data_IF_055840756593
#
_entry.id   IF_055840756593
#
_cell.length_a   1.000
_cell.length_b   1.000
_cell.length_c   1.000
_cell.angle_alpha   90.00
_cell.angle_beta   90.00
_cell.angle_gamma   90.00
#
_symmetry.space_group_name_H-M   'P 1'
#
loop_
_entity.id
_entity.type
_entity.pdbx_description
1 polymer ?
#
# COMPACT_ATOMS: atom_id res chain seq x y z
N UNK A 1 32.69 47.94 -15.94
CA UNK A 1 31.48 47.67 -15.16
C UNK A 1 31.88 47.76 -13.58
N UNK A 2 30.77 48.35 -13.05
CA UNK A 2 30.92 48.08 -11.35
C UNK A 2 31.39 47.30 -10.41
N UNK A 3 32.31 46.86 -9.95
CA UNK A 3 32.85 45.57 -8.91
C UNK A 3 31.19 45.13 -8.06
N UNK A 4 30.57 46.16 -7.78
CA UNK A 4 29.47 46.11 -6.98
C UNK A 4 28.44 45.52 -8.25
N UNK A 5 27.72 46.15 -9.25
CA UNK A 5 26.78 45.37 -10.19
C UNK A 5 27.41 43.66 -10.06
N UNK A 6 28.29 43.00 -10.54
CA UNK A 6 28.88 42.14 -10.71
C UNK A 6 28.82 41.58 -9.14
N UNK A 7 28.96 41.70 -8.05
CA UNK A 7 29.03 41.42 -7.26
C UNK A 7 27.71 40.83 -6.83
N UNK A 8 26.25 42.01 -7.26
CA UNK A 8 24.98 41.29 -7.40
C UNK A 8 24.68 40.53 -7.85
N UNK A 9 25.22 41.08 -9.24
CA UNK A 9 24.69 39.40 -10.44
C UNK A 9 25.13 38.24 -9.73
N UNK A 10 26.18 37.96 -9.33
CA UNK A 10 26.78 36.87 -8.64
C UNK A 10 26.09 35.98 -7.67
N UNK A 11 25.47 37.36 -6.81
CA UNK A 11 24.26 36.72 -5.83
C UNK A 11 23.12 36.18 -6.05
N UNK A 12 22.65 37.14 -7.19
CA UNK A 12 21.33 36.50 -7.74
C UNK A 12 21.80 35.45 -8.32
N UNK A 13 22.60 35.36 -9.28
CA UNK A 13 22.89 33.76 -9.96
C UNK A 13 22.61 32.72 -8.77
N UNK A 14 23.25 32.93 -7.86
CA UNK A 14 23.68 31.75 -6.43
C UNK A 14 22.82 31.61 -5.76
N UNK A 15 21.56 32.61 -6.03
CA UNK A 15 20.18 32.19 -5.13
C UNK A 15 19.13 31.65 -6.18
N UNK A 16 19.33 31.83 -6.94
CA UNK A 16 18.81 30.94 -8.58
C UNK A 16 18.56 29.54 -8.43
N UNK A 17 19.81 29.07 -7.67
CA UNK A 17 20.53 27.70 -7.32
C UNK A 17 20.61 26.51 -6.47
N UNK A 18 19.36 26.74 -5.97
CA UNK A 18 19.06 25.81 -4.81
C UNK A 18 17.65 25.80 -4.38
N UNK A 19 16.46 24.98 -4.86
CA UNK A 19 15.18 24.44 -4.41
C UNK A 19 14.69 23.30 -5.49
N UNK A 20 15.14 22.26 -5.25
CA UNK A 20 14.99 20.94 -5.57
C UNK A 20 14.70 20.77 -4.10
N UNK A 21 13.22 21.15 -3.78
CA UNK A 21 11.91 20.43 -2.91
C UNK A 21 12.26 19.02 -2.86
N UNK A 22 13.03 18.13 -2.17
CA UNK A 22 12.97 16.99 -2.02
C UNK A 22 11.23 16.60 -1.78
N UNK A 23 11.21 15.79 -2.62
CA UNK A 23 9.27 15.86 -2.24
C UNK A 23 9.76 14.31 -1.47
N UNK A 24 8.85 14.16 -0.41
CA UNK A 24 8.61 12.55 0.04
C UNK A 24 7.17 12.36 -0.02
N UNK A 25 6.96 11.26 -0.39
CA UNK A 25 5.96 10.81 -0.41
C UNK A 25 4.70 10.69 0.39
N UNK A 26 5.96 9.66 1.07
CA UNK A 26 5.05 8.76 2.11
C UNK A 26 4.85 9.88 3.88
N UNK A 27 4.30 9.73 4.70
CA UNK A 27 3.81 10.07 5.85
C UNK A 27 3.25 8.78 6.53
N UNK A 28 4.40 7.28 6.64
CA UNK A 28 4.03 6.15 7.17
C UNK A 28 4.56 6.57 8.48
N UNK A 29 3.80 5.77 10.00
CA UNK A 29 3.94 5.42 10.97
C UNK A 29 4.52 4.30 11.39
N UNK A 30 5.91 4.09 11.56
CA UNK A 30 7.35 2.85 11.41
C UNK A 30 6.74 2.41 12.78
N UNK A 31 6.79 1.05 13.28
CA UNK A 31 6.82 0.80 14.79
C UNK A 31 7.57 -0.42 14.36
N UNK A 32 8.36 -1.08 15.02
CA UNK A 32 8.81 -1.97 15.31
C UNK A 32 8.60 -2.67 16.83
N UNK A 33 8.08 -4.26 16.32
CA UNK A 33 8.06 -4.60 18.31
C UNK A 33 8.88 -5.73 17.99
N UNK A 34 9.67 -6.12 19.47
CA UNK A 34 10.62 -7.08 19.84
C UNK A 34 9.46 -7.49 20.66
N UNK A 35 8.86 -8.16 21.19
CA UNK A 35 8.00 -9.06 22.29
C UNK A 35 8.64 -10.23 22.38
N UNK A 36 8.57 -10.85 21.38
CA UNK A 36 8.61 -11.92 21.09
C UNK A 36 10.59 -12.30 21.34
N UNK A 37 11.53 -11.31 21.43
CA UNK A 37 12.36 -11.97 21.30
C UNK A 37 13.12 -10.79 22.90
N UNK A 38 13.18 -12.26 23.90
CA UNK A 38 13.89 -12.01 24.90
C UNK A 38 15.56 -11.82 25.05
N UNK A 39 15.68 -10.76 26.03
CA UNK A 39 17.30 -10.42 26.33
C UNK A 39 18.23 -9.79 25.04
N UNK A 40 17.39 -9.20 24.01
CA UNK A 40 18.33 -8.12 22.93
C UNK A 40 18.31 -7.23 23.51
N UNK A 41 19.47 -5.93 22.95
CA UNK A 41 19.36 -4.49 23.40
C UNK A 41 18.24 -3.76 22.54
N UNK A 42 17.25 -3.21 23.21
CA UNK A 42 16.48 -2.69 22.59
C UNK A 42 16.76 -1.47 21.65
N UNK A 43 18.13 -1.13 21.68
CA UNK A 43 18.24 0.20 21.30
C UNK A 43 18.64 -0.60 19.64
N UNK A 44 18.80 -1.59 19.49
CA UNK A 44 19.13 -2.10 17.51
C UNK A 44 17.70 -2.31 17.05
N UNK A 45 16.62 -2.18 18.07
CA UNK A 45 15.17 -2.29 17.22
C UNK A 45 14.48 -0.47 17.06
N UNK A 46 15.09 0.64 18.03
CA UNK A 46 15.01 1.78 17.62
C UNK A 46 15.68 2.25 16.43
N UNK A 47 17.07 1.53 16.25
CA UNK A 47 17.95 2.67 15.38
C UNK A 47 17.20 1.64 13.82
N UNK A 48 16.87 0.60 14.10
CA UNK A 48 16.04 -0.61 12.84
C UNK A 48 14.96 0.40 12.43
N UNK A 49 13.70 0.65 13.69
CA UNK A 49 12.64 1.98 13.24
C UNK A 49 13.00 2.87 12.90
N UNK A 50 14.12 3.57 13.40
CA UNK A 50 14.74 5.19 12.15
C UNK A 50 14.86 4.82 11.25
N UNK A 51 15.66 3.71 11.24
CA UNK A 51 15.96 3.70 9.69
C UNK A 51 14.85 2.94 8.40
N UNK A 52 13.91 2.29 9.14
CA UNK A 52 12.83 2.23 8.17
C UNK A 52 12.21 3.57 7.88
N UNK A 53 12.07 4.63 8.96
CA UNK A 53 10.77 5.45 8.86
C UNK A 53 11.99 6.58 7.49
N UNK A 54 13.17 6.53 8.21
CA UNK A 54 13.96 7.23 7.20
C UNK A 54 13.97 7.01 5.59
N UNK A 55 14.20 5.42 5.24
CA UNK A 55 14.06 4.83 4.17
C UNK A 55 12.64 5.36 3.53
N UNK A 56 11.65 4.86 3.90
CA UNK A 56 10.48 5.23 3.74
C UNK A 56 9.64 6.63 3.34
N UNK A 57 9.62 7.63 4.24
CA UNK A 57 9.47 8.52 4.67
C UNK A 57 10.41 9.67 4.16
N UNK A 58 11.77 9.64 3.92
CA UNK A 58 12.82 10.66 3.63
C UNK A 58 13.09 10.81 2.43
N UNK A 59 13.09 9.46 1.58
CA UNK A 59 13.29 8.97 0.17
C UNK A 59 12.43 9.58 -0.77
N UNK A 60 13.39 9.84 -2.02
CA UNK A 60 12.27 10.53 -3.15
C UNK A 60 12.18 9.23 -3.96
N UNK A 61 10.84 8.47 -4.06
CA UNK A 61 10.40 7.40 -4.32
C UNK A 61 10.10 8.02 -5.98
N UNK A 62 9.50 9.24 -6.43
CA UNK A 62 9.23 9.20 -7.29
C UNK A 62 9.47 11.10 -8.09
N UNK A 63 9.41 11.36 -9.18
CA UNK A 63 9.19 13.19 -9.58
C UNK A 63 8.03 13.55 -9.19
N UNK A 64 7.41 13.49 -8.29
CA UNK A 64 6.01 13.58 -8.31
C UNK A 64 6.25 14.82 -7.01
N UNK A 65 5.66 15.63 -6.95
CA UNK A 65 5.70 16.90 -6.12
C UNK A 65 4.53 17.49 -5.29
N UNK A 66 4.30 16.61 -3.94
CA UNK A 66 3.67 16.67 -3.12
C UNK A 66 3.87 17.31 -1.88
N UNK A 67 2.67 18.25 -1.47
CA UNK A 67 2.63 19.18 -0.10
C UNK A 67 2.48 18.52 0.91
N UNK A 68 3.00 18.67 1.91
CA UNK A 68 3.31 17.76 3.45
C UNK A 68 1.86 17.52 3.67
N UNK A 69 0.73 18.32 3.40
CA UNK A 69 -0.50 17.45 3.50
C UNK A 69 -1.23 16.64 2.62
N UNK A 70 -0.61 16.40 1.62
CA UNK A 70 -0.71 15.56 0.30
C UNK A 70 0.18 14.37 0.23
N UNK A 71 0.84 13.89 1.34
CA UNK A 71 1.59 13.04 1.67
C UNK A 71 0.77 11.71 1.72
N UNK A 72 0.80 10.45 1.35
CA UNK A 72 0.34 9.23 1.30
C UNK A 72 0.62 8.26 2.38
N UNK A 73 -0.17 8.35 3.21
CA UNK A 73 -0.49 8.30 4.66
C UNK A 73 -0.68 6.67 5.30
N UNK A 74 0.18 5.86 5.85
CA UNK A 74 0.07 4.98 6.03
C UNK A 74 0.26 4.68 7.46
N UNK A 75 0.37 2.70 7.77
CA UNK A 75 1.51 2.24 9.09
C UNK A 75 2.47 1.29 8.38
N UNK A 76 3.63 1.09 8.86
CA UNK A 76 4.16 -0.40 8.77
C UNK A 76 4.55 -0.88 10.13
N UNK A 77 4.51 -2.18 10.62
CA UNK A 77 4.59 -2.52 11.94
C UNK A 77 5.72 -3.58 11.54
N UNK A 78 6.79 -3.97 12.20
CA UNK A 78 7.29 -4.95 11.53
C UNK A 78 7.70 -5.60 13.24
N UNK A 79 7.27 -6.67 13.21
CA UNK A 79 6.95 -7.50 14.85
C UNK A 79 7.98 -8.81 13.90
N UNK A 80 9.40 -8.50 15.36
CA UNK A 80 10.37 -9.56 15.29
C UNK A 80 9.71 -10.46 16.08
N UNK A 81 10.18 -11.96 15.10
CA UNK A 81 9.83 -12.71 15.88
C UNK A 81 11.37 -13.74 16.52
N UNK A 82 12.21 -13.74 15.52
CA UNK A 82 13.35 -14.17 15.82
C UNK A 82 14.67 -13.30 15.37
N UNK A 83 15.51 -13.36 16.25
CA UNK A 83 17.04 -12.50 16.05
C UNK A 83 18.08 -13.77 16.32
N UNK A 84 19.08 -14.04 15.44
CA UNK A 84 20.07 -14.67 15.07
C UNK A 84 21.36 -14.02 14.85
N UNK A 85 22.11 -13.56 15.60
CA UNK A 85 23.13 -12.72 15.15
C UNK A 85 22.85 -11.64 14.54
N UNK A 86 23.08 -10.99 13.43
CA UNK A 86 22.50 -10.04 12.61
C UNK A 86 21.00 -10.93 11.75
N UNK A 87 20.93 -11.65 11.31
CA UNK A 87 19.53 -11.85 10.96
C UNK A 87 18.39 -12.10 12.17
N UNK A 88 17.35 -11.04 11.23
CA UNK A 88 16.22 -11.05 12.41
C UNK A 88 14.94 -11.57 10.96
N UNK A 89 14.01 -12.23 11.66
CA UNK A 89 12.83 -12.89 11.43
C UNK A 89 11.70 -12.31 12.14
N UNK A 90 10.88 -11.59 10.93
CA UNK A 90 10.12 -10.62 11.09
C UNK A 90 8.47 -10.96 10.77
N UNK A 91 7.53 -10.30 10.79
CA UNK A 91 6.20 -10.19 9.98
C UNK A 91 6.13 -8.96 9.88
N UNK A 92 5.76 -8.28 8.20
CA UNK A 92 5.89 -6.91 8.02
C UNK A 92 4.71 -6.95 7.77
N UNK A 93 3.73 -6.09 8.41
CA UNK A 93 2.23 -5.32 8.17
C UNK A 93 2.47 -3.88 7.63
N UNK A 94 1.88 -3.81 6.74
CA UNK A 94 1.89 -2.79 5.69
C UNK A 94 0.47 -2.03 5.48
N UNK A 95 -0.12 -1.19 5.74
CA UNK A 95 -1.36 -0.76 5.91
C UNK A 95 -0.98 0.93 5.30
N UNK A 96 -2.71 0.69 4.05
CA UNK A 96 -2.49 2.13 3.37
C UNK A 96 -4.06 2.73 3.52
N UNK A 97 -3.62 4.30 3.48
CA UNK A 97 -4.92 4.77 3.65
C UNK A 97 -5.12 5.96 2.32
N UNK A 98 -6.30 6.60 1.93
CA UNK A 98 -6.52 7.35 1.13
C UNK A 98 -7.50 8.23 1.71
N UNK A 99 -7.52 9.69 1.97
CA UNK A 99 -8.27 10.66 2.59
C UNK A 99 -9.38 10.72 1.38
N UNK A 100 -10.95 10.85 1.63
CA UNK A 100 -12.26 10.62 0.88
C UNK A 100 -12.52 12.71 0.67
N UNK A 101 -13.06 12.28 -0.95
CA UNK A 101 -12.59 14.12 -0.79
C UNK A 101 -13.68 15.05 -0.23
N UNK A 102 -13.03 15.96 0.10
CA UNK A 102 -14.11 16.42 1.21
C UNK A 102 -14.79 16.14 1.96
N UNK A 103 -13.97 15.40 2.67
CA UNK A 103 -14.51 15.03 4.04
C UNK A 103 -13.35 14.46 5.10
N UNK A 104 -13.48 14.44 6.76
CA UNK A 104 -12.95 13.63 7.19
C UNK A 104 -12.66 12.60 7.47
N UNK A 105 -13.39 11.81 6.81
CA UNK A 105 -12.96 10.07 6.12
C UNK A 105 -11.77 9.72 5.61
N UNK A 106 -11.54 8.99 5.84
CA UNK A 106 -10.31 8.17 5.50
C UNK A 106 -10.36 6.52 5.08
N UNK A 107 -10.53 6.24 4.10
CA UNK A 107 -10.72 4.60 3.36
C UNK A 107 -9.25 4.42 3.52
N UNK A 108 -9.52 2.78 3.80
CA UNK A 108 -8.13 2.18 4.06
C UNK A 108 -7.83 1.08 2.38
N UNK A 109 -7.24 1.28 1.85
CA UNK A 109 -6.82 0.69 0.53
C UNK A 109 -5.82 -0.04 0.50
N UNK A 110 -5.02 -0.73 1.36
CA UNK A 110 -4.65 -2.04 1.48
C UNK A 110 -4.34 -2.25 3.10
N UNK A 111 -4.29 -3.73 3.25
CA UNK A 111 -3.78 -4.09 4.81
C UNK A 111 -3.51 -5.40 4.88
N UNK A 112 -1.90 -5.78 4.66
CA UNK A 112 -1.45 -6.85 4.17
C UNK A 112 -0.27 -7.20 5.30
N UNK A 113 -0.20 -8.36 5.88
CA UNK A 113 0.85 -8.84 6.95
C UNK A 113 1.41 -10.12 5.49
N UNK A 114 3.02 -9.88 5.78
CA UNK A 114 3.89 -10.45 4.97
C UNK A 114 4.97 -10.82 6.00
N UNK A 115 4.87 -12.45 5.67
CA UNK A 115 5.60 -13.22 6.58
C UNK A 115 6.91 -13.84 6.16
N UNK A 116 7.13 -13.45 5.09
CA UNK A 116 8.38 -14.00 4.44
C UNK A 116 9.23 -12.54 4.46
N UNK A 117 9.30 -12.50 5.54
CA UNK A 117 10.70 -11.23 5.94
C UNK A 117 11.59 -11.17 6.75
N UNK A 118 12.73 -11.84 6.37
CA UNK A 118 13.77 -12.68 6.85
C UNK A 118 15.37 -11.51 6.34
N UNK A 119 15.47 -10.34 7.20
CA UNK A 119 17.12 -9.78 6.56
C UNK A 119 18.11 -9.81 7.64
N UNK A 120 19.36 -9.65 7.02
CA UNK A 120 20.51 -8.76 7.98
C UNK A 120 20.14 -7.48 8.28
N UNK A 121 20.61 -7.09 9.37
CA UNK A 121 20.80 -5.84 10.29
C UNK A 121 21.85 -5.28 10.57
N UNK A 122 22.48 -4.81 10.21
CA UNK A 122 23.68 -4.00 11.11
C UNK A 122 23.49 -2.95 11.56
N UNK A 123 23.86 -2.21 12.71
CA UNK A 123 23.34 -1.14 13.12
C UNK A 123 24.53 -0.12 12.27
N UNK A 124 24.14 1.13 12.39
CA UNK A 124 24.87 2.31 11.80
C UNK A 124 25.17 2.00 10.49
N UNK A 125 24.94 0.44 9.78
CA UNK A 125 24.62 0.50 8.08
C UNK A 125 23.72 1.22 6.81
N UNK A 126 23.80 2.30 5.84
CA UNK A 126 23.01 3.03 5.21
C UNK A 126 21.88 1.99 4.87
N UNK A 127 20.76 2.39 4.65
CA UNK A 127 19.52 1.19 3.73
C UNK A 127 19.59 2.08 2.36
N UNK A 128 20.58 1.32 1.48
CA UNK A 128 20.87 1.38 0.55
C UNK A 128 19.75 0.89 -0.49
N UNK A 129 19.64 1.10 -1.75
CA UNK A 129 18.08 0.85 -2.65
C UNK A 129 18.96 1.42 -3.96
N UNK A 130 18.49 0.46 -4.78
CA UNK A 130 18.32 0.74 -6.73
C UNK A 130 17.58 0.05 -7.14
N UNK A 131 16.53 0.45 -7.68
CA UNK A 131 15.53 -0.36 -8.59
C UNK A 131 15.73 -1.55 -9.51
N UNK A 132 16.93 -1.40 -10.23
CA UNK A 132 17.32 -2.58 -11.10
C UNK A 132 18.33 -3.76 -10.20
N UNK A 133 18.74 -3.77 -8.97
CA UNK A 133 19.74 -4.74 -8.04
C UNK A 133 18.80 -4.85 -6.94
N UNK A 134 18.63 -6.15 -6.60
CA UNK A 134 18.58 -6.63 -5.71
C UNK A 134 19.97 -6.61 -4.61
N UNK A 135 19.98 -5.21 -3.26
CA UNK A 135 21.56 -5.16 -2.48
C UNK A 135 21.24 -5.77 -0.98
N UNK A 136 19.87 -6.01 -0.51
CA UNK A 136 19.24 -6.39 0.65
C UNK A 136 17.88 -7.02 0.72
N UNK A 137 17.26 -8.03 1.05
CA UNK A 137 16.07 -8.39 1.68
C UNK A 137 15.04 -7.15 2.25
N UNK A 138 15.91 -6.52 3.20
CA UNK A 138 15.45 -5.22 3.98
C UNK A 138 14.91 -4.36 2.76
N UNK A 139 15.76 -3.63 1.86
CA UNK A 139 15.50 -2.55 1.57
C UNK A 139 14.82 -2.35 0.14
N UNK A 140 14.80 -4.19 0.00
CA UNK A 140 14.05 -4.53 -1.58
C UNK A 140 12.60 -4.87 -1.19
N UNK A 141 12.83 -5.29 0.17
CA UNK A 141 11.29 -5.74 0.51
C UNK A 141 10.38 -4.19 1.12
N UNK A 142 10.93 -2.80 1.07
CA UNK A 142 10.51 -1.85 2.17
C UNK A 142 10.03 -1.09 0.31
N UNK A 143 11.37 -1.23 -0.69
CA UNK A 143 10.91 -0.34 -1.87
C UNK A 143 9.92 -1.41 -2.92
N UNK A 144 9.63 -2.53 -2.53
CA UNK A 144 8.43 -2.81 -3.03
C UNK A 144 7.03 -2.27 -3.10
N UNK A 145 7.19 -2.89 -0.99
CA UNK A 145 5.69 -1.66 -0.91
C UNK A 145 5.40 -0.58 -1.08
N UNK A 146 6.60 0.56 -1.27
CA UNK A 146 6.32 1.52 -1.41
C UNK A 146 5.62 2.19 -2.96
N UNK A 147 6.50 0.79 -4.23
CA UNK A 147 6.23 1.57 -5.58
C UNK A 147 4.61 0.57 -5.33
N UNK A 148 4.12 -0.69 -4.49
CA UNK A 148 3.18 -1.09 -4.63
C UNK A 148 1.66 -0.71 -4.09
N UNK A 149 2.23 0.21 -3.10
CA UNK A 149 1.25 1.37 -2.29
C UNK A 149 1.30 2.34 -3.32
N UNK A 150 2.22 3.17 -4.00
CA UNK A 150 1.97 4.23 -4.70
C UNK A 150 0.77 3.30 -6.08
N UNK A 151 1.16 2.08 -6.71
CA UNK A 151 0.37 1.82 -7.54
C UNK A 151 -1.31 1.72 -7.23
N UNK A 152 -1.62 0.96 -5.84
CA UNK A 152 -3.42 1.32 -5.56
C UNK A 152 -3.46 2.47 -5.40
N UNK A 153 -2.61 3.97 -4.72
CA UNK A 153 -3.19 4.70 -4.36
C UNK A 153 -3.52 5.69 -5.78
N UNK A 154 -2.40 5.14 -6.73
CA UNK A 154 -3.22 6.25 -7.77
C UNK A 154 -3.86 5.67 -8.82
N UNK A 155 -4.51 4.49 -8.56
CA UNK A 155 -5.31 3.64 -9.33
C UNK A 155 -6.83 4.04 -8.59
N UNK A 156 -6.86 4.48 -7.38
CA UNK A 156 -7.61 5.13 -6.49
C UNK A 156 -8.36 6.30 -7.02
N UNK A 157 -7.18 7.51 -7.34
CA UNK A 157 -7.79 8.56 -8.44
C UNK A 157 -8.24 8.51 -9.88
N UNK A 158 -7.41 7.56 -10.28
CA UNK A 158 -7.55 7.23 -11.85
C UNK A 158 -7.40 6.01 -12.40
N UNK A 159 -8.15 5.65 -13.07
CA UNK A 159 -8.34 4.20 -14.16
C UNK A 159 -7.03 4.05 -14.58
N UNK A 160 -6.11 3.05 -13.96
CA UNK A 160 -5.27 2.34 -14.12
C UNK A 160 -4.13 3.54 -13.71
N UNK A 161 -3.96 4.26 -13.16
CA UNK A 161 -2.84 5.13 -12.82
C UNK A 161 -1.60 5.02 -12.04
N UNK A 162 -2.29 3.67 -11.71
CA UNK A 162 -0.79 3.16 -10.83
C UNK A 162 0.02 2.67 -11.54
N UNK A 163 0.54 2.05 -12.66
CA UNK A 163 0.68 1.68 -14.20
C UNK A 163 2.03 1.63 -14.16
N UNK A 164 2.82 3.09 -13.56
CA UNK A 164 4.41 2.88 -13.64
C UNK A 164 4.70 3.06 -12.48
N UNK A 165 4.09 2.57 -11.25
CA UNK A 165 4.60 1.97 -9.98
C UNK A 165 4.63 0.81 -10.20
N UNK A 166 3.47 -0.29 -10.52
CA UNK A 166 3.85 -1.66 -10.22
C UNK A 166 4.67 -1.96 -11.53
N UNK A 167 5.18 -1.50 -12.67
CA UNK A 167 6.11 -1.84 -13.48
C UNK A 167 7.27 -1.56 -12.38
N UNK A 168 7.77 -0.79 -11.92
CA UNK A 168 8.49 -0.57 -10.75
C UNK A 168 9.05 -1.84 -9.52
N UNK A 169 7.85 -2.18 -8.89
CA UNK A 169 7.58 -3.28 -8.50
C UNK A 169 7.94 -4.78 -8.81
N UNK A 170 7.41 -4.56 -10.39
CA UNK A 170 7.53 -5.87 -11.06
C UNK A 170 9.34 -5.90 -11.05
N UNK A 171 9.95 -4.72 -11.50
CA UNK A 171 11.11 -5.13 -11.65
C UNK A 171 12.21 -5.60 -10.07
N UNK A 172 11.79 -5.09 -9.59
CA UNK A 172 12.25 -5.06 -8.06
C UNK A 172 12.11 -6.55 -7.68
N UNK A 173 10.59 -7.15 -8.01
CA UNK A 173 10.35 -8.75 -8.25
C UNK A 173 11.34 -9.80 -8.94
N UNK A 174 11.73 -9.17 -10.11
CA UNK A 174 12.50 -9.83 -11.30
C UNK A 174 13.97 -9.96 -10.70
N UNK A 175 14.70 -8.18 -9.99
CA UNK A 175 15.67 -8.33 -9.62
C UNK A 175 16.21 -9.24 -8.45
N UNK A 176 15.19 -9.57 -8.02
CA UNK A 176 15.37 -10.34 -6.68
C UNK A 176 15.07 -12.11 -6.95
N UNK A 177 14.62 -12.45 -8.11
CA UNK A 177 14.61 -13.66 -8.33
C UNK A 177 15.64 -14.85 -8.03
N UNK A 178 16.94 -14.60 -8.05
CA UNK A 178 18.16 -15.61 -7.40
C UNK A 178 18.43 -14.94 -5.91
N UNK A 179 17.44 -13.95 -5.07
CA UNK A 179 17.64 -14.05 -3.51
C UNK A 179 17.52 -15.37 -2.71
N UNK A 180 17.86 -15.71 -1.97
CA UNK A 180 18.12 -16.75 -1.27
C UNK A 180 16.51 -16.82 -0.16
N UNK A 181 16.21 -15.35 0.19
CA UNK A 181 15.17 -15.50 0.67
C UNK A 181 14.06 -15.57 0.15
N UNK A 182 12.90 -16.03 0.98
CA UNK A 182 11.34 -16.15 0.44
C UNK A 182 10.50 -15.06 -0.38
N UNK A 183 9.77 -15.08 -0.81
CA UNK A 183 8.86 -14.12 -0.99
C UNK A 183 8.98 -13.65 -2.57
N UNK A 184 9.41 -13.70 -2.92
CA UNK A 184 10.20 -13.27 -4.55
C UNK A 184 9.99 -14.17 -5.48
N UNK A 185 9.53 -15.31 -5.69
CA UNK A 185 9.83 -16.41 -6.70
C UNK A 185 7.88 -17.10 -6.67
N UNK A 186 7.64 -17.39 -7.75
CA UNK A 186 6.57 -17.81 -7.87
C UNK A 186 6.39 -19.18 -7.39
N UNK A 187 7.04 -19.88 -7.15
CA UNK A 187 7.32 -21.37 -6.36
C UNK A 187 7.60 -21.30 -5.43
N UNK A 188 7.48 -19.90 -4.49
CA UNK A 188 7.64 -19.96 -3.06
C UNK A 188 6.21 -20.37 -2.63
N UNK A 189 5.62 -19.64 -1.82
CA UNK A 189 3.80 -19.74 -1.26
C UNK A 189 3.28 -18.62 -2.55
N UNK A 190 2.20 -19.40 -2.58
CA UNK A 190 1.34 -18.56 -3.01
C UNK A 190 0.43 -17.08 -2.33
N UNK A 191 0.82 -16.98 -1.04
CA UNK A 191 0.81 -15.49 -0.38
C UNK A 191 2.19 -15.30 -0.17
N UNK A 192 2.88 -14.44 -1.54
CA UNK A 192 3.89 -13.29 -1.82
C UNK A 192 3.59 -12.31 -2.52
N UNK A 193 4.99 -11.32 -2.55
CA UNK A 193 5.66 -10.23 -2.93
C UNK A 193 5.04 -10.72 -4.23
N UNK A 194 5.67 -11.50 -4.98
CA UNK A 194 5.36 -11.98 -6.80
C UNK A 194 4.00 -11.95 -7.22
N UNK A 195 3.19 -13.01 -6.25
CA UNK A 195 1.98 -12.78 -6.82
C UNK A 195 0.95 -11.46 -6.33
N UNK A 196 1.25 -10.91 -4.73
CA UNK A 196 0.59 -9.21 -5.09
C UNK A 196 0.81 -8.63 -6.38
N UNK A 197 2.09 -8.78 -7.07
CA UNK A 197 2.02 -7.65 -8.06
C UNK A 197 1.84 -8.55 -9.33
N UNK A 198 1.98 -9.47 -9.33
CA UNK A 198 1.63 -10.71 -11.05
C UNK A 198 -0.02 -9.69 -10.84
N UNK A 199 -0.95 -10.13 -9.74
CA UNK A 199 -2.38 -9.81 -10.26
C UNK A 199 -2.69 -8.66 -9.83
N UNK A 200 -2.09 -7.35 -10.30
CA UNK A 200 -2.24 -6.09 -10.64
C UNK A 200 -1.67 -5.99 -11.99
N UNK A 201 -0.58 -6.64 -12.26
CA UNK A 201 0.03 -6.30 -14.03
C UNK A 201 -0.88 -7.52 -15.04
N UNK A 202 -1.10 -8.51 -14.67
CA UNK A 202 -2.15 -9.65 -15.16
C UNK A 202 -3.41 -8.62 -15.91
N UNK A 203 -3.36 -8.89 -17.55
CA UNK A 203 -4.41 -8.18 -18.02
C UNK A 203 -6.05 -8.71 -17.65
N UNK A 204 -5.72 -9.99 -17.81
CA UNK A 204 -7.10 -10.83 -17.22
C UNK A 204 -7.89 -10.25 -15.87
N UNK A 205 -7.19 -9.87 -14.81
CA UNK A 205 -7.53 -8.81 -13.81
C UNK A 205 -7.29 -7.79 -13.73
N UNK A 206 -8.02 -6.80 -15.21
CA UNK A 206 -7.89 -5.33 -14.84
C UNK A 206 -9.21 -4.87 -14.18
N UNK A 207 -9.98 -5.82 -14.64
CA UNK A 207 -11.22 -5.41 -13.45
C UNK A 207 -11.21 -4.81 -11.58
N UNK A 208 -10.28 -5.82 -11.24
CA UNK A 208 -9.95 -6.06 -9.85
C UNK A 208 -9.45 -3.95 -9.65
N UNK A 209 -8.34 -3.56 -10.59
CA UNK A 209 -8.14 -2.27 -10.86
C UNK A 209 -9.17 -1.39 -10.94
N UNK A 210 -10.32 -1.34 -12.10
CA UNK A 210 -11.50 -1.29 -12.29
C UNK A 210 -12.04 -0.58 -10.76
N UNK A 211 -12.19 -1.77 -10.40
CA UNK A 211 -12.64 -1.47 -8.72
C UNK A 211 -12.41 -0.76 -7.94
N UNK A 212 -10.82 -0.83 -7.84
CA UNK A 212 -10.23 0.53 -7.06
C UNK A 212 -10.57 1.42 -7.53
N UNK A 213 -10.14 2.11 -8.63
CA UNK A 213 -10.78 3.11 -9.42
C UNK A 213 -12.41 3.75 -9.22
N UNK A 214 -13.68 2.78 -9.46
CA UNK A 214 -14.64 3.32 -9.25
C UNK A 214 -15.50 3.56 -7.84
N UNK A 215 -14.57 2.28 -7.09
CA UNK A 215 -15.32 2.40 -5.52
C UNK A 215 -15.06 3.54 -4.99
N UNK A 216 -13.27 4.17 -4.52
CA UNK A 216 -12.74 5.50 -4.52
C UNK A 216 -13.53 6.24 -4.88
N UNK A 217 -13.21 6.80 -6.68
CA UNK A 217 -13.40 7.98 -6.87
C UNK A 217 -14.52 8.45 -7.38
N UNK A 218 -15.44 7.39 -7.74
CA UNK A 218 -16.72 7.59 -8.45
C UNK A 218 -17.94 7.12 -7.29
N UNK A 219 -17.38 6.25 -6.33
CA UNK A 219 -18.15 5.63 -4.97
C UNK A 219 -18.34 7.12 -3.65
N UNK A 220 -16.93 6.40 -3.37
CA UNK A 220 -16.75 6.96 -1.96
C UNK A 220 -16.68 9.05 -2.15
N UNK A 221 -15.59 9.31 -3.48
CA UNK A 221 -14.92 10.73 -3.11
C UNK A 221 -16.86 11.42 -3.53
N UNK A 222 -17.36 10.75 -4.39
CA UNK A 222 -18.26 11.35 -4.90
C UNK A 222 -20.07 11.50 -3.76
N UNK A 223 -19.77 10.73 -2.72
CA UNK A 223 -21.13 10.63 -1.70
C UNK A 223 -20.99 12.16 -1.22
N UNK A 224 -19.76 12.85 -0.94
CA UNK A 224 -19.89 13.76 -0.55
C UNK A 224 -20.61 15.15 -1.21
N UNK A 225 -21.23 15.27 -2.30
CA UNK A 225 -21.72 15.86 -3.02
C UNK A 225 -22.91 15.06 -3.77
N UNK A 226 -23.31 14.08 -3.93
CA UNK A 226 -24.32 13.29 -4.47
C UNK A 226 -24.51 11.34 -4.03
N UNK A 227 -25.10 11.64 -2.78
CA UNK A 227 -24.35 10.24 -1.69
C UNK A 227 -25.15 8.76 -2.60
N UNK A 228 -26.56 9.26 -3.39
CA UNK A 228 -27.15 7.98 -3.73
C UNK A 228 -26.32 7.78 -5.09
N UNK A 229 -25.65 8.65 -5.79
CA UNK A 229 -25.05 8.39 -7.18
C UNK A 229 -23.55 7.55 -6.44
N UNK A 230 -23.10 7.77 -5.86
CA UNK A 230 -21.83 7.30 -5.23
C UNK A 230 -22.24 5.82 -4.19
N UNK A 231 -23.08 6.02 -3.73
CA UNK A 231 -23.39 4.36 -3.56
C UNK A 231 -23.88 3.28 -4.30
N UNK A 232 -24.78 3.99 -5.80
CA UNK A 232 -25.07 3.45 -6.88
C UNK A 232 -23.67 2.59 -7.71
N UNK A 233 -22.66 3.90 -7.58
CA UNK A 233 -21.36 3.69 -7.91
C UNK A 233 -20.81 2.55 -7.26
N UNK A 234 -20.88 2.50 -6.00
CA UNK A 234 -20.03 1.44 -5.08
C UNK A 234 -20.42 -0.06 -5.29
N UNK A 235 -21.78 -0.17 -5.38
CA UNK A 235 -22.48 -1.26 -5.62
C UNK A 235 -22.60 -2.00 -6.90
N UNK A 236 -22.18 -0.92 -8.06
CA UNK A 236 -21.34 -1.34 -9.48
C UNK A 236 -20.44 -1.99 -9.49
N UNK A 237 -19.13 -1.55 -8.89
CA UNK A 237 -17.72 -1.77 -9.06
C UNK A 237 -17.91 -2.66 -8.27
N UNK A 238 -18.90 -3.49 -7.32
CA UNK A 238 -18.85 -5.14 -6.87
C UNK A 238 -18.81 -6.31 -7.62
N UNK A 239 -19.18 -5.73 -8.51
CA UNK A 239 -19.34 -6.50 -9.80
C UNK A 239 -17.84 -7.25 -10.19
N UNK A 240 -17.03 -5.90 -10.20
CA UNK A 240 -15.66 -6.07 -11.13
C UNK A 240 -14.69 -7.52 -10.22
N UNK A 241 -15.24 -7.27 -8.87
CA UNK A 241 -14.74 -8.67 -8.14
C UNK A 241 -15.10 -10.01 -7.96
N UNK A 242 -16.69 -10.13 -8.09
CA UNK A 242 -17.69 -10.42 -8.42
C UNK A 242 -17.05 -11.75 -9.37
N UNK A 243 -16.41 -10.29 -11.39
CA UNK A 243 -16.17 -11.24 -12.86
C UNK A 243 -15.00 -11.69 -12.18
N UNK A 244 -14.19 -11.51 -11.74
CA UNK A 244 -12.66 -11.88 -11.83
C UNK A 244 -12.76 -13.36 -10.02
N UNK A 245 -13.29 -13.08 -9.77
CA UNK A 245 -13.54 -14.09 -8.70
C UNK A 245 -14.14 -15.60 -9.23
N UNK A 246 -14.89 -15.08 -10.02
CA UNK A 246 -15.49 -16.43 -10.78
C UNK A 246 -14.91 -17.22 -11.38
N UNK A 247 -13.88 -16.34 -12.17
CA UNK A 247 -12.55 -16.98 -13.01
C UNK A 247 -11.24 -17.95 -12.31
N UNK A 248 -11.43 -17.07 -10.93
CA UNK A 248 -10.00 -17.30 -10.27
C UNK A 248 -10.19 -17.06 -8.91
N UNK A 249 -11.08 -17.35 -8.18
CA UNK A 249 -11.51 -17.58 -6.54
C UNK A 249 -10.18 -17.83 -5.56
N UNK A 250 -9.01 -18.21 -5.83
CA UNK A 250 -7.82 -18.10 -5.15
C UNK A 250 -6.74 -16.96 -5.00
N UNK A 251 -7.06 -15.85 -5.79
CA UNK A 251 -6.05 -14.73 -6.16
C UNK A 251 -6.04 -14.31 -4.70
N UNK A 252 -4.67 -13.89 -4.65
CA UNK A 252 -3.97 -13.38 -3.37
C UNK A 252 -4.67 -12.25 -3.76
N UNK A 253 -4.79 -10.82 -3.83
CA UNK A 253 -5.47 -9.48 -4.49
C UNK A 253 -6.44 -9.85 -3.84
N UNK A 254 -7.49 -10.80 -3.82
CA UNK A 254 -9.00 -10.50 -3.50
C UNK A 254 -8.97 -11.04 -1.97
N UNK A 255 -8.14 -11.49 -1.73
CA UNK A 255 -8.16 -11.65 -0.27
C UNK A 255 -7.96 -10.79 0.63
N UNK A 256 -6.60 -10.25 0.38
CA UNK A 256 -6.45 -8.68 0.74
C UNK A 256 -7.48 -7.71 0.12
N UNK A 257 -8.14 -7.80 -0.26
CA UNK A 257 -9.02 -6.82 -0.61
C UNK A 257 -10.23 -6.84 0.31
N UNK A 258 -10.98 -8.52 0.53
CA UNK A 258 -11.54 -8.54 1.60
C UNK A 258 -11.39 -8.34 2.97
N UNK A 259 -9.97 -8.58 3.21
CA UNK A 259 -9.53 -8.41 4.73
C UNK A 259 -9.33 -6.82 4.96
N UNK A 260 -8.77 -6.18 3.80
CA UNK A 260 -8.80 -4.54 4.21
C UNK A 260 -10.18 -3.76 3.93
N UNK A 261 -11.18 -4.49 3.36
CA UNK A 261 -12.53 -3.23 3.21
C UNK A 261 -13.82 -4.67 3.92
N UNK A 262 -14.19 -5.53 4.02
CA UNK A 262 -15.00 -6.06 4.87
C UNK A 262 -15.99 -5.27 5.94
N UNK A 263 -15.03 -4.38 6.32
CA UNK A 263 -15.38 -3.35 8.04
C UNK A 263 -16.32 -2.44 7.24
N UNK A 264 -15.54 -1.66 6.34
CA UNK A 264 -15.95 -0.79 5.45
C UNK A 264 -17.21 -0.71 4.82
N UNK A 265 -17.19 -1.72 4.27
CA UNK A 265 -18.13 -2.63 3.18
C UNK A 265 -19.64 -2.86 3.89
N UNK A 266 -19.34 -3.39 5.38
CA UNK A 266 -20.32 -3.61 6.62
C UNK A 266 -20.92 -1.86 7.28
N UNK A 267 -19.85 -0.91 7.12
CA UNK A 267 -20.45 0.39 7.45
C UNK A 267 -21.42 1.07 6.40
N UNK A 268 -20.94 0.83 4.96
CA UNK A 268 -21.60 1.30 4.18
C UNK A 268 -23.41 0.73 4.00
N UNK A 269 -23.70 -0.49 3.84
CA UNK A 269 -24.21 -1.28 3.45
C UNK A 269 -25.50 -1.11 4.29
N UNK A 270 -24.73 -0.62 6.07
CA UNK A 270 -25.91 -0.84 6.88
C UNK A 270 -26.68 0.26 7.23
N UNK A 271 -26.63 1.23 6.33
CA UNK A 271 -27.94 2.28 6.30
C UNK A 271 -28.03 2.15 4.58
N UNK A 272 -27.74 1.56 4.08
CA UNK A 272 -28.69 0.94 2.23
C UNK A 272 -29.78 0.73 2.55
N UNK A 273 -30.27 0.91 0.84
CA UNK A 273 -31.77 0.32 0.58
C UNK A 273 -31.63 -1.37 1.04
N UNK A 274 -32.75 -2.09 1.37
CA UNK A 274 -33.29 -3.26 1.33
C UNK A 274 -32.41 -4.10 0.01
N UNK A 275 -32.32 -3.16 -1.51
CA UNK A 275 -32.33 -3.70 -2.52
C UNK A 275 -30.81 -4.07 -2.84
N UNK A 276 -29.82 -2.97 -1.94
CA UNK A 276 -28.32 -3.12 -2.55
C UNK A 276 -28.21 -3.68 -1.25
N UNK A 277 -28.68 -3.60 0.30
CA UNK A 277 -28.04 -4.31 1.02
C UNK A 277 -28.05 -6.05 0.50
N UNK A 278 -28.93 -6.58 -0.16
CA UNK A 278 -29.74 -7.87 -0.77
C UNK A 278 -28.06 -8.34 -1.46
N UNK A 279 -28.06 -6.98 -2.74
CA UNK A 279 -27.25 -7.13 -3.47
C UNK A 279 -25.58 -7.34 -3.09
N UNK A 280 -25.50 -6.35 -2.54
CA UNK A 280 -23.81 -6.62 -1.72
C UNK A 280 -23.64 -7.80 -0.88
N UNK A 281 -24.71 -8.29 -0.44
CA UNK A 281 -24.52 -9.45 0.66
C UNK A 281 -24.62 -10.74 -0.12
N UNK A 282 -25.15 -10.42 -1.29
CA UNK A 282 -25.05 -11.58 -2.12
C UNK A 282 -23.41 -11.75 -2.95
N UNK A 283 -23.32 -10.62 -3.55
CA UNK A 283 -21.54 -10.78 -3.56
C UNK A 283 -20.78 -11.19 -2.61
N UNK A 284 -20.55 -10.50 -1.34
CA UNK A 284 -19.69 -10.71 0.13
C UNK A 284 -19.61 -11.99 0.26
N UNK A 285 -21.18 -12.59 0.19
CA UNK A 285 -20.90 -14.39 0.66
C UNK A 285 -20.15 -14.86 -0.71
N UNK A 286 -20.40 -14.28 -1.70
CA UNK A 286 -19.56 -15.43 -2.44
C UNK A 286 -18.30 -15.32 -2.60
N UNK A 287 -17.75 -14.24 -2.25
CA UNK A 287 -16.12 -13.54 -2.69
C UNK A 287 -15.59 -14.02 -1.39
N UNK A 288 -15.63 -13.77 -0.23
CA UNK A 288 -15.77 -14.45 1.20
C UNK A 288 -16.47 -14.80 1.71
N UNK A 289 -16.51 -16.89 1.27
CA UNK A 289 -17.66 -17.35 2.04
C UNK A 289 -16.95 -17.56 3.56
N UNK A 290 -16.02 -17.45 4.03
CA UNK A 290 -15.50 -17.58 5.43
C UNK A 290 -16.09 -16.97 6.28
N UNK A 291 -16.79 -15.41 6.13
CA UNK A 291 -17.12 -14.67 6.69
C UNK A 291 -18.84 -14.33 6.56
N UNK A 292 -19.32 -14.92 5.77
CA UNK A 292 -20.80 -15.24 5.43
C UNK A 292 -22.24 -14.73 6.22
N UNK A 293 -21.56 -15.04 7.51
CA UNK A 293 -22.26 -14.85 8.36
C UNK A 293 -22.42 -13.00 8.84
N UNK A 294 -20.94 -12.84 8.91
CA UNK A 294 -20.72 -11.23 9.34
C UNK A 294 -21.89 -10.56 8.15
N UNK A 295 -21.67 -10.94 6.91
CA UNK A 295 -22.38 -9.88 6.22
C UNK A 295 -23.83 -10.14 6.20
N UNK A 296 -24.37 -11.23 6.67
CA UNK A 296 -25.93 -11.73 6.54
C UNK A 296 -26.61 -10.62 8.02
N UNK A 297 -25.12 -10.24 8.87
CA UNK A 297 -25.53 -9.08 9.93
C UNK A 297 -26.64 -8.05 9.14
N UNK A 298 -25.89 -7.61 8.11
CA UNK A 298 -26.29 -5.97 7.01
C UNK A 298 -27.83 -6.27 7.09
N UNK A 299 -28.17 -7.42 6.75
CA UNK A 299 -29.76 -7.28 6.30
C UNK A 299 -30.85 -7.26 7.64
N UNK A 300 -30.03 -8.17 8.98
CA UNK A 300 -30.78 -8.39 9.50
C UNK A 300 -31.09 -6.84 10.55
N UNK A 301 -30.29 -5.84 10.11
CA UNK A 301 -30.06 -4.45 11.35
C UNK A 301 -29.31 -4.30 12.40
N UNK A 302 -29.03 -5.70 12.98
CA UNK A 302 -28.39 -6.24 14.13
C UNK A 302 -26.49 -5.39 13.97
N UNK A 303 -26.46 -4.09 15.07
CA UNK A 303 -25.20 -3.89 15.39
C UNK A 303 -24.78 -4.71 16.41
#
# INVERSE_FOLDING_TARGET
MNKKICFILFLMLALMGMKDLYSQEFNFDVTVSSAQVSGTDQRAFESLKEGITNFMNNRVWTNLKLEPEERIEGAIVVNVKKKEGNILEAELNIALRRPTFKTNYTTPLFNYIDTDFVFEYIESQPLDFTENSYMSNLTSTLAFYAYYCLGLYFDSFGLYGGDPFFKVADQIVTSAQSAEESGWKAFDDKRNRYWLNENMMNASYKPLRQYIYEYHRLGLDKMSTKQDEGKTAITKSLEYIKQVYSERPSLLFIQVLNDTKRNEWKSIYTEGSQQDKTKAVNIFREIDPSHATEYEEILSGRK
#
